data_IF_861554814509
#
_entry.id   IF_861554814509
#
_cell.length_a   1.000
_cell.length_b   1.000
_cell.length_c   1.000
_cell.angle_alpha   90.00
_cell.angle_beta   90.00
_cell.angle_gamma   90.00
#
_symmetry.space_group_name_H-M   'P 1'
#
loop_
_entity.id
_entity.type
_entity.pdbx_description
1 polymer ?
#
# COMPACT_ATOMS: atom_id res chain seq x y z
N UNK A 1 5.92 19.26 33.39
CA UNK A 1 5.67 19.59 31.93
C UNK A 1 5.68 18.88 30.59
N UNK A 2 4.26 18.97 30.27
CA UNK A 2 4.83 18.40 28.99
C UNK A 2 5.87 19.05 28.09
N UNK A 3 6.17 18.36 27.55
CA UNK A 3 7.09 19.67 26.52
C UNK A 3 6.16 19.42 24.82
N UNK A 4 5.92 20.78 24.95
CA UNK A 4 5.02 21.13 23.37
C UNK A 4 6.15 21.85 22.79
N UNK A 5 7.05 21.93 22.59
CA UNK A 5 8.36 22.15 22.09
C UNK A 5 7.86 21.83 20.22
N UNK A 6 8.08 23.24 19.25
CA UNK A 6 7.96 22.60 17.99
C UNK A 6 8.76 23.15 17.31
N UNK A 7 9.73 22.39 16.44
CA UNK A 7 10.76 22.78 15.39
C UNK A 7 10.30 23.23 14.50
N UNK A 8 11.57 23.64 13.26
CA UNK A 8 11.34 23.77 12.35
C UNK A 8 12.53 23.74 11.34
N UNK A 9 13.39 22.47 10.71
CA UNK A 9 13.71 22.47 10.09
C UNK A 9 13.74 22.90 8.42
N UNK A 10 14.97 23.91 7.92
CA UNK A 10 14.51 24.14 6.65
C UNK A 10 16.00 24.11 5.48
N UNK A 11 15.57 23.64 4.89
CA UNK A 11 17.05 23.49 3.74
C UNK A 11 18.60 22.62 4.49
N UNK A 12 18.19 21.85 5.33
CA UNK A 12 18.87 21.51 6.13
C UNK A 12 19.89 20.03 5.92
N UNK A 13 20.92 19.54 5.56
CA UNK A 13 21.70 18.27 5.33
C UNK A 13 22.03 17.70 6.92
N UNK A 14 21.55 16.12 6.58
CA UNK A 14 21.62 15.72 7.65
C UNK A 14 22.40 14.00 7.07
N UNK A 15 23.31 13.88 7.94
CA UNK A 15 24.18 12.35 7.71
C UNK A 15 24.78 12.02 9.12
N UNK A 16 24.81 11.03 8.99
CA UNK A 16 24.94 9.95 10.45
C UNK A 16 24.91 8.66 9.90
N UNK A 17 24.88 7.65 10.65
CA UNK A 17 24.59 6.34 11.30
C UNK A 17 23.66 5.67 11.61
N UNK A 18 22.79 6.21 12.34
CA UNK A 18 21.68 6.51 13.58
C UNK A 18 20.39 7.20 13.45
N UNK A 19 19.50 7.23 13.99
CA UNK A 19 18.80 8.43 13.52
C UNK A 19 18.93 9.92 13.04
N UNK A 20 18.42 10.21 11.62
CA UNK A 20 18.40 11.34 11.05
C UNK A 20 17.67 12.47 12.25
N UNK A 21 16.82 12.76 12.23
CA UNK A 21 15.38 12.80 12.80
C UNK A 21 14.88 12.37 13.88
N UNK A 22 14.44 12.55 15.02
CA UNK A 22 13.97 12.02 16.43
C UNK A 22 13.31 13.31 16.77
N UNK A 23 12.00 12.47 16.89
CA UNK A 23 10.49 13.71 17.45
C UNK A 23 10.32 13.06 18.96
N UNK A 24 10.44 13.66 20.00
CA UNK A 24 10.44 13.00 20.71
C UNK A 24 9.56 14.37 21.99
N UNK A 25 9.13 15.31 21.41
CA UNK A 25 8.41 16.28 22.05
C UNK A 25 6.71 16.56 21.44
N UNK A 26 5.81 16.86 22.08
CA UNK A 26 4.19 16.30 22.00
C UNK A 26 3.86 17.55 21.03
N UNK A 27 4.92 18.37 20.92
CA UNK A 27 4.54 19.65 19.56
C UNK A 27 4.65 18.93 18.42
N UNK A 28 4.84 19.87 16.97
CA UNK A 28 4.61 19.97 15.47
C UNK A 28 6.16 20.12 15.19
N UNK A 29 7.13 19.04 14.68
CA UNK A 29 8.02 19.26 14.04
C UNK A 29 7.92 19.40 12.59
N UNK A 30 8.66 19.94 11.59
CA UNK A 30 8.52 20.55 10.58
C UNK A 30 9.79 20.38 10.12
N UNK A 31 9.60 19.36 8.72
CA UNK A 31 10.78 19.51 7.72
C UNK A 31 10.29 19.67 6.36
N UNK A 32 11.46 21.02 5.91
CA UNK A 32 10.82 21.71 4.82
C UNK A 32 12.62 21.52 3.72
N UNK A 33 12.30 20.84 2.86
CA UNK A 33 13.66 20.59 2.20
C UNK A 33 14.97 19.79 2.79
N UNK A 34 14.37 18.90 3.60
CA UNK A 34 15.26 18.26 4.24
C UNK A 34 15.88 17.28 3.85
N UNK A 35 17.43 17.13 3.87
CA UNK A 35 18.03 15.89 2.94
C UNK A 35 18.48 15.05 3.89
N UNK A 36 18.41 14.29 4.25
CA UNK A 36 18.72 12.83 5.37
C UNK A 36 19.42 11.57 4.59
N UNK A 37 20.60 11.65 4.71
CA UNK A 37 21.42 10.15 4.22
C UNK A 37 22.31 9.62 4.90
N UNK A 38 22.60 8.11 4.42
CA UNK A 38 23.45 7.41 5.38
C UNK A 38 22.96 7.16 6.68
N UNK A 39 21.61 7.52 7.24
CA UNK A 39 20.89 7.23 8.49
C UNK A 39 21.13 5.58 8.58
N UNK A 40 20.49 4.71 9.64
CA UNK A 40 19.68 3.06 9.75
C UNK A 40 18.20 3.86 9.66
N UNK A 41 17.46 4.85 10.20
CA UNK A 41 16.51 5.44 10.43
C UNK A 41 16.41 6.88 10.13
N UNK A 42 15.64 7.25 8.74
CA UNK A 42 15.13 8.59 8.55
C UNK A 42 15.25 9.85 9.73
N UNK A 43 13.52 9.48 9.71
CA UNK A 43 12.58 9.54 10.58
C UNK A 43 12.08 9.03 11.64
N UNK A 44 12.23 8.88 12.86
CA UNK A 44 11.66 8.94 14.17
C UNK A 44 10.92 9.31 14.39
N UNK A 45 9.38 9.55 14.09
CA UNK A 45 8.18 10.58 15.06
C UNK A 45 7.68 9.65 16.14
N UNK A 46 7.87 9.60 17.25
CA UNK A 46 7.71 9.26 18.69
C UNK A 46 6.50 10.00 19.19
N UNK A 47 6.53 11.14 19.40
CA UNK A 47 5.77 12.08 20.05
C UNK A 47 5.09 13.01 19.10
N UNK A 48 4.05 13.53 19.60
CA UNK A 48 3.57 15.21 18.48
C UNK A 48 2.98 15.01 17.50
N UNK A 49 3.24 15.89 16.24
CA UNK A 49 2.52 15.48 14.72
C UNK A 49 4.07 16.16 13.96
N UNK A 50 4.00 15.30 13.10
CA UNK A 50 5.57 14.71 12.15
C UNK A 50 4.73 15.86 10.82
N UNK A 51 5.14 17.20 10.39
CA UNK A 51 5.09 17.49 8.94
C UNK A 51 6.55 17.70 7.94
N UNK A 52 6.40 16.67 6.95
CA UNK A 52 7.67 16.97 6.68
C UNK A 52 6.98 17.16 4.75
N UNK A 53 7.42 18.68 4.42
CA UNK A 53 7.11 18.59 3.11
C UNK A 53 8.65 18.92 2.55
N UNK A 54 8.73 18.43 0.78
CA UNK A 54 9.55 18.11 0.14
C UNK A 54 11.12 17.65 0.68
N UNK A 55 12.19 17.43 0.16
CA UNK A 55 13.58 16.89 0.34
C UNK A 55 13.44 15.13 0.54
N UNK A 56 14.53 15.00 0.81
CA UNK A 56 14.94 13.40 0.56
C UNK A 56 15.55 12.75 2.17
N UNK A 57 15.21 10.95 2.24
CA UNK A 57 15.34 10.55 3.22
C UNK A 57 16.04 9.18 2.32
N UNK A 58 17.46 9.14 2.68
CA UNK A 58 18.01 7.80 2.14
C UNK A 58 18.37 7.09 3.56
N UNK A 59 18.17 5.69 2.85
CA UNK A 59 18.37 4.99 4.97
C UNK A 59 18.70 3.58 4.46
N UNK A 60 19.88 3.20 4.99
CA UNK A 60 20.46 1.51 5.21
C UNK A 60 19.53 0.26 5.82
N UNK A 61 20.38 -0.64 5.30
CA UNK A 61 19.55 -2.15 6.10
C UNK A 61 17.84 -2.07 6.20
N UNK A 62 18.08 -2.47 7.33
CA UNK A 62 16.88 -2.96 8.37
C UNK A 62 15.44 -1.57 8.54
N UNK A 63 16.29 -1.29 8.66
CA UNK A 63 15.52 0.49 9.63
C UNK A 63 14.21 0.97 8.16
N UNK A 64 14.29 2.31 8.42
CA UNK A 64 12.88 2.95 7.81
C UNK A 64 13.06 4.49 7.72
N UNK A 65 12.82 4.56 6.46
CA UNK A 65 12.60 6.40 5.65
C UNK A 65 12.16 7.17 6.83
N UNK A 66 10.47 6.61 7.33
CA UNK A 66 9.76 7.34 7.99
C UNK A 66 9.32 6.52 9.11
N UNK A 67 9.40 6.10 10.00
CA UNK A 67 8.62 5.76 11.37
C UNK A 67 7.71 6.46 12.13
N UNK A 68 6.56 6.42 12.37
CA UNK A 68 5.07 6.80 13.22
C UNK A 68 5.10 5.53 14.24
N UNK A 69 5.44 6.48 15.32
CA UNK A 69 5.48 5.10 16.68
C UNK A 69 5.07 5.80 18.07
N UNK A 70 4.82 5.51 19.50
CA UNK A 70 4.57 5.81 20.29
C UNK A 70 3.10 6.82 20.62
N UNK A 71 3.04 7.78 20.59
CA UNK A 71 2.25 9.24 21.06
C UNK A 71 2.25 9.76 20.07
N UNK A 72 2.99 9.73 19.13
CA UNK A 72 2.70 10.26 17.59
C UNK A 72 1.58 10.57 17.30
N UNK A 73 0.84 12.04 16.87
CA UNK A 73 -0.54 11.61 16.61
C UNK A 73 -0.70 11.20 15.71
N UNK A 74 0.18 12.24 14.35
CA UNK A 74 -0.16 12.39 13.00
C UNK A 74 1.22 12.36 12.28
N UNK A 75 1.31 11.57 11.00
CA UNK A 75 2.64 12.55 9.91
C UNK A 75 1.67 12.81 8.75
N UNK A 76 2.61 14.25 8.13
CA UNK A 76 2.31 14.47 7.08
C UNK A 76 3.28 14.40 6.16
N UNK A 77 3.34 13.55 4.99
CA UNK A 77 4.38 14.04 4.21
C UNK A 77 3.89 14.74 2.83
N UNK A 78 4.66 15.24 2.47
CA UNK A 78 3.92 15.84 0.84
C UNK A 78 5.65 16.43 0.27
N UNK A 79 5.59 15.54 -0.91
CA UNK A 79 6.61 15.74 -2.45
C UNK A 79 7.53 15.02 -1.46
N UNK A 80 7.82 14.29 -0.58
CA UNK A 80 9.11 13.38 0.20
C UNK A 80 10.23 12.20 -1.35
N UNK A 81 10.73 12.09 -0.87
CA UNK A 81 11.73 10.74 -1.44
C UNK A 81 11.79 10.41 -0.56
N UNK A 82 12.12 9.11 -0.97
CA UNK A 82 12.29 8.14 0.53
C UNK A 82 13.06 7.07 -0.35
N UNK A 83 14.28 6.44 -0.29
CA UNK A 83 15.12 5.28 -0.60
C UNK A 83 15.86 4.92 0.26
N UNK A 84 15.91 3.04 -0.09
CA UNK A 84 16.53 2.64 0.52
C UNK A 84 17.79 2.43 0.17
N UNK A 85 19.14 2.38 0.97
CA UNK A 85 20.25 1.77 0.01
C UNK A 85 20.34 1.05 0.14
N UNK A 86 20.83 0.26 -0.75
CA UNK A 86 21.26 -1.29 -1.14
C UNK A 86 20.87 -2.06 -2.59
N UNK A 87 21.76 -2.76 -2.61
CA UNK A 87 22.02 -3.42 -3.87
C UNK A 87 21.20 -4.38 -4.50
N UNK A 88 20.12 -4.76 -3.76
CA UNK A 88 18.57 -5.16 -4.09
C UNK A 88 17.66 -4.59 -2.99
N UNK A 89 16.52 -4.76 -3.35
CA UNK A 89 15.32 -4.56 -2.63
C UNK A 89 15.90 -4.49 -0.97
N UNK A 90 15.98 -3.83 -0.81
CA UNK A 90 16.79 -3.41 0.94
C UNK A 90 15.86 -4.09 1.32
N UNK A 91 16.48 -4.66 3.01
CA UNK A 91 15.13 -5.23 3.95
C UNK A 91 14.48 -4.09 4.63
N UNK A 92 15.04 -3.34 4.77
CA UNK A 92 14.05 -1.89 5.60
C UNK A 92 12.96 -1.67 4.59
N UNK A 93 11.46 -0.24 5.36
CA UNK A 93 10.48 0.08 4.93
C UNK A 93 10.71 1.81 4.74
N UNK A 94 9.54 2.02 3.62
CA UNK A 94 9.63 3.53 3.49
C UNK A 94 8.98 4.05 4.60
N UNK A 95 7.67 3.58 4.32
CA UNK A 95 6.94 4.28 5.72
C UNK A 95 6.21 3.04 6.98
N UNK A 96 6.30 3.49 7.82
CA UNK A 96 5.91 2.75 9.05
C UNK A 96 5.17 3.29 9.73
N UNK A 97 3.60 2.90 10.29
CA UNK A 97 3.24 2.94 11.52
C UNK A 97 2.70 2.30 12.48
N UNK A 98 2.85 2.35 13.60
CA UNK A 98 2.11 1.74 14.55
C UNK A 98 0.84 2.32 15.24
N UNK A 99 0.22 2.14 14.51
CA UNK A 99 -1.67 2.46 14.09
C UNK A 99 -1.64 4.02 14.31
N UNK A 100 -0.60 4.96 13.78
CA UNK A 100 -0.97 6.27 13.66
C UNK A 100 -1.47 7.09 13.02
N UNK A 101 -2.01 7.92 12.21
CA UNK A 101 -2.69 8.75 11.20
C UNK A 101 -1.48 8.74 10.23
N UNK A 102 -1.65 8.94 8.92
CA UNK A 102 -0.38 9.13 8.25
C UNK A 102 -0.76 9.67 6.55
N UNK A 103 -0.70 10.69 6.64
CA UNK A 103 -0.81 11.29 4.94
C UNK A 103 0.29 11.11 4.21
N UNK A 104 0.15 11.15 3.07
CA UNK A 104 0.98 10.96 1.92
C UNK A 104 0.19 11.55 0.69
N UNK A 105 1.40 12.55 0.48
CA UNK A 105 1.07 13.39 -0.76
C UNK A 105 2.19 13.71 -1.86
N UNK A 106 2.28 12.76 -3.27
CA UNK A 106 2.85 12.96 -3.78
C UNK A 106 4.36 12.26 -3.28
N UNK A 107 4.44 11.44 -2.25
CA UNK A 107 5.60 11.14 -1.92
C UNK A 107 6.10 9.80 -2.24
N UNK A 108 7.60 9.50 -2.92
CA UNK A 108 8.37 8.93 -3.87
C UNK A 108 9.17 7.72 -2.73
N UNK A 109 8.87 6.27 -3.14
CA UNK A 109 9.42 5.55 -2.44
C UNK A 109 9.70 4.57 -3.69
N UNK A 110 11.34 3.92 -2.66
CA UNK A 110 12.05 3.00 -3.96
C UNK A 110 13.17 2.15 -3.15
N UNK A 111 13.59 1.00 -3.58
CA UNK A 111 14.75 0.08 -3.38
C UNK A 111 14.27 -0.31 -1.70
N UNK A 112 13.25 -0.48 -1.13
CA UNK A 112 13.13 -1.05 0.05
C UNK A 112 12.09 -2.53 0.10
N UNK A 113 12.24 -3.24 0.78
CA UNK A 113 11.13 -4.60 1.35
C UNK A 113 9.78 -4.40 1.02
N UNK A 114 9.33 -3.41 2.07
CA UNK A 114 8.10 -2.72 2.03
C UNK A 114 7.89 -1.25 1.65
N UNK A 115 6.93 -0.93 0.53
CA UNK A 115 7.01 0.61 0.61
C UNK A 115 5.91 1.37 1.49
N UNK A 116 5.15 0.66 2.21
CA UNK A 116 4.13 1.51 3.35
C UNK A 116 3.70 0.44 4.26
N UNK A 117 3.82 0.40 5.44
CA UNK A 117 2.78 -0.34 5.92
C UNK A 117 2.17 0.39 7.04
N UNK A 118 1.06 -0.12 8.01
CA UNK A 118 0.45 0.03 9.17
C UNK A 118 0.45 -0.88 10.05
N UNK A 119 0.89 -1.01 10.99
CA UNK A 119 1.50 -2.14 11.69
C UNK A 119 0.04 -2.90 12.13
N UNK A 120 -0.04 -4.58 12.56
CA UNK A 120 -1.31 -4.87 13.30
C UNK A 120 -1.52 -4.59 14.77
N UNK A 121 -3.04 -4.14 14.73
CA UNK A 121 -3.18 -3.78 16.15
C UNK A 121 -3.74 -2.61 16.38
N UNK A 122 -2.73 -1.32 14.62
CA UNK A 122 -3.00 -0.29 14.67
C UNK A 122 -4.47 -0.22 14.65
N UNK A 123 -4.93 1.55 14.97
CA UNK A 123 -6.24 2.18 14.75
C UNK A 123 -6.07 3.36 13.83
N UNK A 124 -4.71 3.76 13.54
CA UNK A 124 -4.82 4.83 12.47
C UNK A 124 -5.30 4.96 11.25
N UNK A 125 -5.73 5.88 11.13
CA UNK A 125 -5.80 5.69 9.03
C UNK A 125 -4.84 6.00 8.57
N UNK A 126 -4.40 5.51 7.16
CA UNK A 126 -3.16 5.44 5.86
C UNK A 126 -4.20 5.96 4.80
N UNK A 127 -3.53 7.76 4.11
CA UNK A 127 -4.15 8.16 3.22
C UNK A 127 -2.56 8.34 2.45
N UNK A 128 -2.30 8.12 1.01
CA UNK A 128 -1.58 8.10 -0.48
C UNK A 128 -2.20 8.83 -1.13
N UNK A 129 -1.78 9.67 -1.65
CA UNK A 129 -2.54 10.88 -2.99
C UNK A 129 -1.41 10.68 -3.86
N UNK A 130 -1.09 10.54 -4.82
CA UNK A 130 -0.17 10.50 -5.61
C UNK A 130 0.79 9.82 -5.88
N UNK A 131 2.25 10.15 -5.97
CA UNK A 131 3.11 9.58 -6.01
C UNK A 131 3.72 8.17 -6.21
N UNK A 132 4.91 7.30 -5.81
CA UNK A 132 5.13 6.13 -6.71
C UNK A 132 5.56 5.70 -5.46
N UNK A 133 5.73 4.08 -5.80
CA UNK A 133 6.45 2.82 -4.94
C UNK A 133 7.48 2.08 -6.34
N UNK A 134 8.58 2.26 -5.99
CA UNK A 134 9.39 1.79 -7.49
C UNK A 134 10.24 1.03 -7.10
N UNK A 135 10.66 -0.54 -7.42
CA UNK A 135 11.26 -1.65 -7.23
C UNK A 135 11.11 -1.83 -5.46
N UNK A 136 10.20 -1.93 -5.16
CA UNK A 136 10.39 -2.51 -3.50
C UNK A 136 9.82 -3.96 -3.94
N UNK A 137 9.98 -4.63 -2.86
CA UNK A 137 9.59 -6.04 -2.66
C UNK A 137 8.17 -6.15 -2.98
N UNK A 138 7.22 -5.63 -1.59
CA UNK A 138 6.00 -5.75 -1.38
C UNK A 138 5.41 -3.90 -2.02
N UNK A 139 4.58 -3.82 -1.92
CA UNK A 139 3.86 -2.37 -1.75
C UNK A 139 3.65 -1.81 -0.76
N UNK A 140 2.19 -2.16 -0.41
CA UNK A 140 1.55 -1.59 0.46
C UNK A 140 1.03 -2.72 1.73
N UNK A 141 1.52 -3.02 3.42
CA UNK A 141 0.54 -4.08 4.00
C UNK A 141 -0.21 -3.12 4.98
N UNK A 142 -1.24 -2.82 4.81
CA UNK A 142 -2.03 -3.16 6.28
C UNK A 142 -2.58 -4.31 6.74
N UNK A 143 -1.68 -4.23 7.59
CA UNK A 143 -1.91 -5.69 8.74
C UNK A 143 -2.88 -4.71 10.15
N UNK A 144 -3.23 -3.58 10.28
CA UNK A 144 -3.90 -3.31 10.94
C UNK A 144 -4.58 -1.73 10.23
N UNK A 145 -5.07 -0.92 11.64
CA UNK A 145 -5.38 0.40 10.82
C UNK A 145 -7.28 0.72 10.75
N UNK A 146 -7.55 1.29 10.55
CA UNK A 146 -9.23 1.59 10.78
C UNK A 146 -9.26 1.51 9.07
N UNK A 147 -8.68 2.70 8.38
CA UNK A 147 -8.94 2.88 7.14
C UNK A 147 -7.80 3.03 5.88
N UNK A 148 -7.66 2.19 4.76
CA UNK A 148 -6.34 2.70 3.19
C UNK A 148 -7.28 3.35 2.69
N UNK A 149 -6.93 4.30 1.95
CA UNK A 149 -7.47 5.48 0.86
C UNK A 149 -5.73 5.75 0.47
N UNK A 150 -6.17 5.16 -1.12
CA UNK A 150 -4.91 5.11 -2.24
C UNK A 150 -5.38 5.66 -3.12
N UNK A 151 -5.06 6.99 -3.67
CA UNK A 151 -5.60 8.20 -4.66
C UNK A 151 -4.74 8.86 -5.59
N UNK A 152 -5.44 9.08 -6.51
CA UNK A 152 -4.79 10.46 -7.33
C UNK A 152 -3.41 9.98 -8.50
N UNK A 153 -3.63 8.61 -9.01
CA UNK A 153 -2.48 8.05 -9.96
C UNK A 153 -1.59 7.66 -8.99
N UNK A 154 -1.78 6.98 -8.01
CA UNK A 154 -0.48 6.55 -7.02
C UNK A 154 -0.19 5.42 -7.89
N UNK A 155 1.41 5.09 -8.02
CA UNK A 155 1.99 4.09 -8.47
C UNK A 155 2.59 3.08 -8.17
N UNK A 156 2.28 1.31 -8.08
CA UNK A 156 2.81 0.84 -7.15
C UNK A 156 3.37 -0.50 -7.94
N UNK A 157 4.96 -0.44 -8.79
CA UNK A 157 5.92 -1.43 -9.29
C UNK A 157 6.60 -2.47 -7.68
N UNK A 158 6.02 -3.83 -8.28
CA UNK A 158 6.82 -4.64 -6.85
C UNK A 158 7.26 -5.42 -7.57
N UNK A 159 8.51 -6.14 -6.93
CA UNK A 159 8.65 -7.47 -7.88
C UNK A 159 7.96 -9.38 -6.50
N UNK A 160 7.47 -9.19 -5.84
CA UNK A 160 7.20 -10.14 -5.04
C UNK A 160 6.35 -10.14 -3.97
N UNK A 161 5.74 -11.06 -3.74
CA UNK A 161 4.15 -11.12 -2.77
C UNK A 161 3.30 -10.66 -3.22
N UNK A 162 3.18 -9.06 -3.17
CA UNK A 162 1.97 -8.32 -3.02
C UNK A 162 2.44 -6.82 -3.40
N UNK A 163 1.61 -6.41 -4.49
CA UNK A 163 1.35 -5.21 -4.57
C UNK A 163 0.39 -4.06 -3.48
N UNK A 164 -0.71 -4.88 -3.31
CA UNK A 164 -1.46 -4.08 -1.69
C UNK A 164 -1.79 -5.32 -0.98
N UNK A 165 -1.76 -5.40 0.16
CA UNK A 165 -2.09 -6.27 1.35
C UNK A 165 -3.45 -5.64 2.21
N UNK A 166 -3.92 -6.03 2.25
CA UNK A 166 -5.29 -5.61 3.55
C UNK A 166 -5.42 -7.04 4.13
N UNK A 167 -5.66 -6.75 5.44
CA UNK A 167 -5.81 -7.70 6.38
C UNK A 167 -6.94 -7.20 7.43
N UNK A 168 -7.47 -8.35 8.31
CA UNK A 168 -8.13 -8.27 9.66
C UNK A 168 -9.63 -7.10 9.36
N UNK A 169 -9.87 -6.13 9.38
CA UNK A 169 -11.50 -5.16 9.86
C UNK A 169 -10.73 -3.54 8.94
N UNK A 170 -9.63 -3.75 8.06
CA UNK A 170 -9.40 -2.84 7.36
C UNK A 170 -10.43 -2.26 6.75
N UNK A 171 -11.27 -1.59 6.33
CA UNK A 171 -11.50 -0.42 5.12
C UNK A 171 -10.54 0.21 3.87
N UNK A 172 -10.21 -0.32 2.92
CA UNK A 172 -9.40 -0.12 1.85
C UNK A 172 -10.67 0.67 0.74
N UNK A 173 -10.02 2.21 0.29
CA UNK A 173 -10.49 2.59 -1.05
C UNK A 173 -9.23 2.73 -2.20
N UNK A 174 -9.19 1.97 -3.23
CA UNK A 174 -8.43 2.28 -4.07
C UNK A 174 -8.67 2.56 -5.22
N UNK A 175 -8.16 4.25 -5.28
CA UNK A 175 -8.76 4.91 -6.51
C UNK A 175 -8.11 5.78 -7.98
N UNK A 176 -8.05 4.77 -8.94
CA UNK A 176 -7.21 5.01 -10.30
C UNK A 176 -5.74 5.03 -9.53
N UNK A 177 -5.77 3.89 -9.11
CA UNK A 177 -4.29 3.44 -8.51
C UNK A 177 -3.87 2.41 -9.84
N UNK A 178 -2.98 2.20 -9.99
CA UNK A 178 -1.65 1.60 -11.28
C UNK A 178 -0.84 0.86 -10.25
N UNK A 179 -0.87 -0.54 -10.39
CA UNK A 179 -0.71 -1.59 -9.98
C UNK A 179 0.17 -2.56 -10.45
N UNK A 180 1.31 -2.72 -10.65
CA UNK A 180 2.49 -3.65 -11.57
C UNK A 180 3.41 -4.56 -11.11
N UNK A 181 3.06 -6.00 -11.35
CA UNK A 181 4.13 -6.63 -10.64
C UNK A 181 5.16 -6.58 -11.80
N UNK A 182 5.97 -7.82 -11.72
CA UNK A 182 7.22 -8.72 -12.68
C UNK A 182 6.25 -9.86 -12.97
N UNK A 183 5.23 -10.53 -13.13
CA UNK A 183 4.97 -11.74 -13.51
C UNK A 183 4.58 -12.52 -12.31
N UNK A 184 4.55 -12.27 -11.03
CA UNK A 184 4.75 -13.41 -9.79
C UNK A 184 3.64 -12.20 -9.10
N UNK A 185 3.39 -13.22 -7.60
CA UNK A 185 2.40 -12.08 -6.78
C UNK A 185 1.28 -12.40 -7.10
N UNK A 186 1.03 -11.17 -6.28
CA UNK A 186 -0.52 -10.92 -6.41
C UNK A 186 -0.50 -9.23 -6.27
N UNK A 187 -1.65 -8.93 -7.10
CA UNK A 187 -1.96 -7.04 -7.60
C UNK A 187 -2.69 -6.68 -5.87
N UNK A 188 -3.55 -7.11 -5.96
CA UNK A 188 -4.27 -6.72 -4.55
C UNK A 188 -4.80 -8.02 -3.54
N UNK A 189 -4.26 -8.31 -2.56
CA UNK A 189 -4.55 -9.36 -1.87
C UNK A 189 -5.59 -8.93 -0.77
N UNK A 190 -6.82 -8.97 -0.44
CA UNK A 190 -7.74 -9.03 0.87
C UNK A 190 -8.34 -10.02 1.20
N UNK A 191 -7.84 -9.81 2.73
CA UNK A 191 -7.81 -10.87 3.69
C UNK A 191 -8.97 -10.19 4.78
N UNK A 192 -9.56 -10.95 5.84
CA UNK A 192 -10.38 -10.80 7.16
C UNK A 192 -11.51 -10.52 6.09
N UNK A 193 -12.11 -9.83 7.40
CA UNK A 193 -13.97 -9.41 6.98
C UNK A 193 -13.88 -7.56 6.77
N UNK A 194 -12.94 -6.86 6.37
CA UNK A 194 -13.18 -5.77 6.22
C UNK A 194 -13.42 -5.67 4.89
N UNK A 195 -13.89 -4.20 4.73
CA UNK A 195 -14.38 -4.12 2.74
C UNK A 195 -12.71 -3.54 2.03
N UNK A 196 -12.79 -3.80 0.64
CA UNK A 196 -12.12 -3.20 -0.03
C UNK A 196 -12.91 -2.95 -2.00
N UNK A 197 -12.74 -1.79 -1.71
CA UNK A 197 -13.13 -0.84 -2.79
C UNK A 197 -12.19 -0.60 -3.65
N UNK A 198 -12.74 -0.92 -5.00
CA UNK A 198 -11.55 -0.67 -6.27
C UNK A 198 -12.46 0.00 -7.08
N UNK A 199 -11.77 1.69 -7.76
CA UNK A 199 -12.34 1.95 -8.42
C UNK A 199 -11.33 2.75 -9.66
N UNK A 200 -11.64 2.09 -11.03
CA UNK A 200 -10.73 2.31 -12.13
C UNK A 200 -9.27 2.32 -11.69
N UNK A 201 -8.90 1.06 -10.84
CA UNK A 201 -7.91 0.10 -10.50
C UNK A 201 -7.16 -0.47 -11.92
N UNK A 202 -5.79 -0.41 -12.25
CA UNK A 202 -5.55 -1.37 -13.32
C UNK A 202 -4.15 -2.25 -12.52
N UNK A 203 -4.34 -3.56 -12.76
CA UNK A 203 -3.54 -4.08 -12.10
C UNK A 203 -2.94 -4.83 -13.62
N UNK A 204 -1.43 -5.29 -13.49
CA UNK A 204 -1.04 -5.72 -14.71
C UNK A 204 0.40 -7.12 -13.85
N UNK A 205 0.79 -7.81 -15.06
CA UNK A 205 2.01 -8.47 -14.62
C UNK A 205 1.71 -9.34 -13.33
N UNK A 206 1.16 -9.77 -12.96
CA UNK A 206 0.82 -10.80 -11.77
C UNK A 206 0.76 -12.36 -11.74
N UNK A 207 0.63 -12.86 -11.00
CA UNK A 207 0.00 -14.38 -10.82
C UNK A 207 -1.46 -13.97 -10.97
N UNK A 208 -2.00 -13.22 -9.38
CA UNK A 208 -3.28 -13.45 -9.38
C UNK A 208 -3.52 -11.64 -9.28
N UNK A 209 -4.66 -11.07 -10.09
CA UNK A 209 -4.80 -9.96 -10.03
C UNK A 209 -5.88 -9.44 -8.78
N UNK A 210 -6.62 -10.21 -8.00
CA UNK A 210 -6.93 -10.09 -6.61
C UNK A 210 -7.63 -11.30 -6.46
N UNK A 211 -6.60 -11.78 -4.89
CA UNK A 211 -7.04 -12.59 -4.47
C UNK A 211 -7.78 -11.84 -3.08
N UNK A 212 -8.55 -12.50 -2.62
CA UNK A 212 -9.72 -12.45 -1.61
C UNK A 212 -10.37 -13.51 -0.71
N UNK A 213 -9.81 -13.72 0.56
CA UNK A 213 -10.21 -15.16 1.31
C UNK A 213 -11.29 -14.01 2.18
N UNK A 214 -12.15 -13.17 2.40
CA UNK A 214 -12.91 -12.82 3.17
C UNK A 214 -13.17 -11.41 2.84
N UNK A 215 -14.46 -11.04 3.49
CA UNK A 215 -15.18 -9.48 3.36
C UNK A 215 -15.85 -9.02 2.61
N UNK A 216 -16.10 -7.85 2.03
CA UNK A 216 -16.44 -7.25 1.16
C UNK A 216 -15.96 -6.93 -0.04
N UNK A 217 -15.52 -7.32 -1.84
CA UNK A 217 -14.34 -6.74 -2.84
C UNK A 217 -15.66 -6.01 -3.79
N UNK A 218 -15.60 -5.09 -3.99
CA UNK A 218 -16.13 -4.08 -4.93
C UNK A 218 -15.28 -3.56 -6.00
N UNK A 219 -15.35 -3.90 -7.40
CA UNK A 219 -14.76 -3.68 -8.14
C UNK A 219 -15.07 -2.68 -9.57
N UNK A 220 -15.25 -1.05 -9.58
CA UNK A 220 -15.63 -0.74 -10.64
C UNK A 220 -14.87 -0.36 -11.46
N UNK A 221 -15.06 -0.57 -13.08
CA UNK A 221 -14.18 0.11 -13.71
C UNK A 221 -12.82 -0.73 -14.00
N UNK A 222 -11.72 -0.24 -14.76
CA UNK A 222 -10.42 -0.59 -14.56
C UNK A 222 -10.38 -1.80 -15.56
N UNK A 223 -9.27 -2.44 -15.18
CA UNK A 223 -8.22 -3.07 -15.76
C UNK A 223 -7.71 -4.19 -15.33
N UNK A 224 -7.67 -5.75 -15.17
CA UNK A 224 -7.07 -6.64 -14.68
C UNK A 224 -6.41 -6.95 -15.84
N UNK A 225 -4.82 -7.15 -15.97
CA UNK A 225 -4.48 -7.96 -17.46
C UNK A 225 -3.30 -7.68 -17.67
N UNK A 226 -2.99 -8.92 -18.43
CA UNK A 226 -1.36 -9.54 -18.04
C UNK A 226 -1.20 -10.76 -16.97
N UNK A 227 -2.60 -11.10 -16.41
CA UNK A 227 -2.39 -11.95 -15.05
C UNK A 227 -2.41 -13.88 -15.64
N UNK A 228 -1.88 -14.61 -14.58
CA UNK A 228 -2.68 -15.84 -14.95
C UNK A 228 -4.06 -16.05 -14.58
N UNK A 229 -4.12 -15.55 -13.00
CA UNK A 229 -5.93 -15.59 -13.09
C UNK A 229 -6.24 -13.94 -12.83
N UNK A 230 -7.49 -13.77 -12.78
CA UNK A 230 -7.61 -12.37 -12.78
C UNK A 230 -8.15 -12.11 -11.26
N UNK A 231 -9.84 -12.59 -10.90
CA UNK A 231 -10.04 -12.23 -9.52
C UNK A 231 -10.08 -14.03 -8.75
N UNK A 232 -9.94 -14.22 -7.61
CA UNK A 232 -10.39 -14.89 -6.67
C UNK A 232 -10.84 -14.85 -5.82
N UNK A 233 -12.18 -15.29 -5.32
CA UNK A 233 -12.82 -15.15 -4.21
C UNK A 233 -13.10 -16.18 -3.56
N UNK A 234 -12.92 -16.62 -1.68
CA UNK A 234 -13.11 -17.51 -1.49
C UNK A 234 -13.97 -17.59 -0.70
N UNK A 235 -14.48 -16.75 0.48
CA UNK A 235 -15.40 -16.40 0.79
C UNK A 235 -15.86 -15.18 1.19
N UNK A 236 -17.31 -14.72 1.20
CA UNK A 236 -18.11 -13.37 1.78
C UNK A 236 -18.65 -12.77 0.49
N UNK A 237 -18.24 -11.45 0.05
CA UNK A 237 -19.23 -10.59 -1.02
C UNK A 237 -18.28 -10.49 -2.00
N UNK A 238 -18.70 -10.87 -3.57
CA UNK A 238 -17.94 -10.13 -4.82
C UNK A 238 -18.96 -9.33 -5.00
N UNK A 239 -18.60 -8.09 -5.84
CA UNK A 239 -19.03 -7.16 -6.56
C UNK A 239 -17.84 -6.60 -7.34
N UNK A 240 -18.55 -6.84 -9.06
CA UNK A 240 -17.74 -6.27 -10.08
C UNK A 240 -18.44 -5.49 -11.07
N UNK A 241 -18.14 -4.56 -11.68
CA UNK A 241 -19.29 -4.00 -12.57
C UNK A 241 -18.45 -2.53 -13.34
N UNK A 242 -19.50 -1.85 -13.99
CA UNK A 242 -19.56 -0.75 -14.58
C UNK A 242 -18.27 -0.67 -15.59
N UNK A 243 -18.02 -1.70 -16.45
CA UNK A 243 -17.15 -1.57 -17.81
C UNK A 243 -15.50 -2.17 -16.94
N UNK A 244 -16.02 -3.13 -16.24
CA UNK A 244 -14.45 -3.50 -15.49
C UNK A 244 -13.98 -4.56 -16.33
N UNK A 245 -12.61 -4.71 -16.80
CA UNK A 245 -12.23 -5.36 -18.24
C UNK A 245 -11.16 -6.42 -17.59
N UNK A 246 -11.13 -8.05 -17.40
CA UNK A 246 -10.21 -8.86 -17.12
C UNK A 246 -9.97 -9.58 -18.07
N UNK A 247 -8.27 -9.76 -18.27
CA UNK A 247 -7.99 -10.45 -19.29
C UNK A 247 -6.68 -11.64 -18.53
N UNK A 248 -7.14 -13.43 -19.03
CA UNK A 248 -5.87 -13.80 -17.97
C UNK A 248 -5.60 -14.77 -18.86
N UNK A 249 -4.57 -15.26 -18.57
CA UNK A 249 -3.99 -16.34 -19.34
C UNK A 249 -4.02 -17.69 -18.90
N UNK A 250 -4.67 -17.83 -17.79
CA UNK A 250 -4.58 -19.60 -17.01
C UNK A 250 -5.97 -19.97 -16.80
N UNK A 251 -5.97 -20.44 -15.70
CA UNK A 251 -7.58 -21.49 -15.72
C UNK A 251 -8.62 -20.90 -15.56
N UNK A 252 -8.53 -19.46 -14.95
CA UNK A 252 -10.41 -18.70 -14.84
C UNK A 252 -9.88 -16.86 -14.77
N UNK A 253 -10.81 -16.55 -15.40
CA UNK A 253 -10.82 -14.93 -15.29
C UNK A 253 -11.84 -14.64 -13.94
N UNK A 254 -12.66 -15.29 -13.15
CA UNK A 254 -12.77 -14.83 -12.00
C UNK A 254 -13.45 -16.56 -11.55
N UNK A 255 -12.83 -16.57 -9.64
CA UNK A 255 -13.16 -17.72 -9.31
C UNK A 255 -14.12 -17.40 -8.14
N UNK A 256 -15.49 -17.93 -7.91
CA UNK A 256 -16.13 -17.36 -6.72
C UNK A 256 -16.34 -19.25 -6.11
N UNK A 257 -15.35 -19.28 -4.75
CA UNK A 257 -15.32 -20.49 -3.69
C UNK A 257 -17.34 -21.08 -3.30
N UNK A 258 -16.61 -21.80 -2.86
CA UNK A 258 -17.83 -22.49 -2.25
C UNK A 258 -18.41 -21.70 -0.44
N UNK A 259 -17.48 -20.92 -0.33
CA UNK A 259 -18.56 -20.15 0.43
C UNK A 259 -18.60 -18.65 1.15
N UNK A 260 -18.43 -18.38 -0.89
CA UNK A 260 -19.18 -16.83 -1.22
C UNK A 260 -20.77 -16.77 -1.14
N UNK A 261 -20.65 -15.80 0.20
CA UNK A 261 -22.64 -15.57 0.42
C UNK A 261 -23.05 -14.80 -1.02
N UNK A 262 -22.42 -14.21 -1.65
CA UNK A 262 -22.90 -13.56 -3.15
C UNK A 262 -21.75 -12.89 -3.82
N UNK A 263 -21.53 -13.56 -5.20
CA UNK A 263 -20.74 -12.66 -6.45
C UNK A 263 -22.01 -12.13 -7.60
N UNK A 264 -21.61 -11.05 -8.11
CA UNK A 264 -22.33 -9.59 -8.74
C UNK A 264 -21.37 -9.41 -9.56
N UNK A 265 -21.28 -9.57 -10.81
CA UNK A 265 -21.02 -9.48 -12.21
C UNK A 265 -22.09 -8.31 -13.48
N UNK A 266 -21.72 -7.51 -13.29
CA UNK A 266 -22.37 -6.22 -14.13
C UNK A 266 -22.25 -5.74 -15.05
N UNK A 267 -22.11 -5.72 -15.98
CA UNK A 267 -21.36 -5.02 -17.27
C UNK A 267 -19.86 -5.03 -17.67
N UNK A 268 -19.05 -6.52 -17.06
CA UNK A 268 -17.80 -6.76 -17.44
C UNK A 268 -17.30 -7.89 -18.38
N UNK A 269 -16.12 -7.42 -18.99
CA UNK A 269 -15.30 -7.86 -19.88
C UNK A 269 -14.49 -8.88 -19.16
N UNK A 270 -14.46 -10.31 -19.90
CA UNK A 270 -14.06 -11.89 -19.30
C UNK A 270 -13.17 -11.92 -20.82
N UNK A 271 -11.87 -12.27 -20.80
CA UNK A 271 -11.46 -13.13 -21.87
C UNK A 271 -10.01 -13.84 -21.55
N UNK A 272 -10.12 -14.77 -21.99
CA UNK A 272 -9.20 -15.50 -21.78
C UNK A 272 -8.09 -16.31 -23.22
N UNK A 273 -7.03 -16.20 -23.17
CA UNK A 273 -5.78 -16.45 -24.37
C UNK A 273 -6.24 -17.94 -24.53
N UNK A 274 -7.13 -18.43 -24.62
CA UNK A 274 -7.27 -19.56 -25.45
C UNK A 274 -7.52 -20.99 -24.72
N UNK A 275 -7.51 -20.91 -23.08
CA UNK A 275 -7.71 -22.20 -22.15
C UNK A 275 -8.42 -21.23 -20.85
N UNK A 276 -9.33 -22.07 -20.57
CA UNK A 276 -9.77 -21.95 -18.94
C UNK A 276 -11.38 -21.16 -19.17
N UNK A 277 -12.11 -21.03 -17.98
CA UNK A 277 -13.03 -20.43 -18.09
C UNK A 277 -13.02 -18.77 -17.45
N UNK A 278 -13.97 -18.11 -18.24
CA UNK A 278 -14.37 -16.82 -17.67
C UNK A 278 -14.44 -16.38 -16.30
N UNK A 279 -15.53 -17.19 -15.74
CA UNK A 279 -16.54 -17.09 -14.51
C UNK A 279 -16.31 -19.27 -14.22
N UNK A 280 -15.40 -19.68 -12.90
CA UNK A 280 -16.14 -20.67 -12.62
C UNK A 280 -16.52 -20.18 -11.11
N UNK A 281 -17.83 -20.96 -10.78
CA UNK A 281 -18.13 -21.17 -9.17
C UNK A 281 -18.53 -22.27 -9.43
N UNK A 282 -17.84 -22.41 -7.92
CA UNK A 282 -17.92 -23.63 -7.15
C UNK A 282 -19.50 -23.89 -6.10
N UNK A 283 -19.74 -25.09 -6.74
CA UNK A 283 -21.60 -24.85 -6.60
C UNK A 283 -21.64 -24.67 -4.93
N UNK A 284 -22.12 -24.13 -4.38
CA UNK A 284 -22.49 -23.87 -2.57
C UNK A 284 -23.10 -25.08 -2.07
N UNK A 285 -23.22 -25.08 -1.21
CA UNK A 285 -23.93 -26.38 -0.27
C UNK A 285 -25.13 -25.66 0.48
#
# INVERSE_FOLDING_TARGET
MRDNATAKLTEVKITGSGTGVEMRSSGTMTLTSVNISQVQTGVDAVAGQLVMNMGTVEFTGNGYGVKVSGTATSAELTMVTIKGSGSSQGTGKGVYAEGKKVTMSSVDISNVRLGVEMKEGGTGTMTITGGSMTDVQMGINMAGGEKLVVKGGTTINFTGGYGVKIQNNVTAELMGTVITGNGGGTGVTAMGTGSVTMNMVEISKVQVGVNATGGTVTITGGWIREVQTGIEMEKGTLVVKDGTRIEFTGTHGVKVGTAVTSATLTNVMIRGEGKGMGVHAEGGI
#
